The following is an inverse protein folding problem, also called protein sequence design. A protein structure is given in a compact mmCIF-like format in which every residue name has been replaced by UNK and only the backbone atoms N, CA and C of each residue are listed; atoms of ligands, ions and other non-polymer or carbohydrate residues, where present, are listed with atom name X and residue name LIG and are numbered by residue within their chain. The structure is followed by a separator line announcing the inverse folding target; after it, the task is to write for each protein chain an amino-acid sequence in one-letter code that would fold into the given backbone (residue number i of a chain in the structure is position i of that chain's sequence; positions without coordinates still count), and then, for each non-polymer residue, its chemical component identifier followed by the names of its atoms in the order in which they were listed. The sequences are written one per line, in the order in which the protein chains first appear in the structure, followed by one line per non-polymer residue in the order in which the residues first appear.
data_IF_030651009171
#
_entry.id   IF_030651009171
#
_cell.length_a   1.000
_cell.length_b   1.000
_cell.length_c   1.000
_cell.angle_alpha   90.00
_cell.angle_beta   90.00
_cell.angle_gamma   90.00
#
_symmetry.space_group_name_H-M   'P 1'
#
loop_
_entity.id
_entity.type
_entity.pdbx_description
1 polymer ?
#
# COMPACT_ATOMS: atom_id res chain seq x y z
N UNK A 1 32.99 8.07 10.45
CA UNK A 1 31.76 8.37 9.11
C UNK A 1 32.61 7.74 7.84
N UNK A 2 32.84 6.87 7.16
CA UNK A 2 33.57 7.05 5.97
C UNK A 2 32.66 7.92 4.52
N UNK A 3 33.26 8.76 4.81
CA UNK A 3 32.78 10.11 3.56
C UNK A 3 32.62 9.08 2.37
N UNK A 4 31.28 9.17 1.53
CA UNK A 4 30.83 9.06 0.73
C UNK A 4 31.53 9.75 -0.33
N UNK A 5 32.86 9.46 -1.57
CA UNK A 5 33.07 10.28 -2.72
C UNK A 5 31.58 10.24 -3.36
N UNK A 6 31.32 11.94 -3.52
CA UNK A 6 30.27 11.62 -4.86
C UNK A 6 30.81 11.57 -5.92
N UNK A 7 30.50 10.61 -6.94
CA UNK A 7 31.17 10.59 -8.39
C UNK A 7 31.06 11.46 -9.08
N UNK A 8 32.11 12.61 -9.58
CA UNK A 8 32.19 13.13 -10.06
C UNK A 8 31.90 12.94 -11.94
N UNK A 9 31.00 13.22 -12.46
CA UNK A 9 31.07 13.03 -14.21
C UNK A 9 32.66 13.16 -14.93
N UNK A 10 33.52 13.51 -14.20
CA UNK A 10 34.76 13.70 -14.86
C UNK A 10 35.73 12.52 -15.11
N UNK A 11 34.93 11.51 -14.78
CA UNK A 11 35.73 10.27 -15.08
C UNK A 11 35.03 9.21 -16.91
N UNK A 12 34.06 10.54 -17.26
CA UNK A 12 33.57 9.87 -18.89
C UNK A 12 34.18 10.67 -19.62
N UNK A 13 34.83 9.98 -20.59
CA UNK A 13 35.37 11.13 -21.91
C UNK A 13 35.16 10.34 -23.15
N UNK A 14 34.29 11.19 -24.23
CA UNK A 14 34.06 10.75 -25.21
C UNK A 14 35.10 10.83 -26.47
N UNK A 15 36.02 10.19 -26.66
CA UNK A 15 36.78 10.58 -27.19
C UNK A 15 36.66 10.45 -28.91
N UNK A 16 35.71 10.15 -29.38
CA UNK A 16 35.34 9.56 -30.91
C UNK A 16 33.80 9.62 -31.32
N UNK A 17 33.17 10.82 -31.49
CA UNK A 17 31.61 10.95 -31.83
C UNK A 17 31.99 10.30 -33.25
N UNK A 18 31.21 9.13 -33.30
CA UNK A 18 31.02 8.49 -34.52
C UNK A 18 30.85 9.47 -35.74
N UNK A 19 31.65 10.20 -36.73
CA UNK A 19 31.05 10.67 -37.93
C UNK A 19 31.44 9.88 -38.80
N UNK A 20 30.56 9.13 -39.85
CA UNK A 20 30.23 8.07 -40.74
C UNK A 20 30.27 9.30 -41.92
N UNK A 21 31.42 8.99 -42.60
CA UNK A 21 31.79 9.56 -43.76
C UNK A 21 31.51 9.09 -45.19
N UNK A 22 30.53 8.87 -46.14
CA UNK A 22 29.68 8.26 -46.93
C UNK A 22 30.18 8.61 -48.29
N UNK A 23 31.42 8.75 -48.15
CA UNK A 23 32.26 9.30 -49.63
C UNK A 23 31.94 8.59 -50.98
N UNK A 24 31.19 8.22 -51.18
CA UNK A 24 30.61 7.46 -52.61
C UNK A 24 28.86 7.74 -52.90
N UNK A 25 28.10 8.44 -51.82
CA UNK A 25 27.02 8.61 -52.21
C UNK A 25 26.12 9.04 -53.05
N UNK A 26 26.72 10.05 -54.06
CA UNK A 26 26.50 10.91 -55.39
C UNK A 26 26.81 9.87 -56.08
N UNK A 27 27.58 8.79 -56.14
CA UNK A 27 27.82 8.26 -57.15
C UNK A 27 26.77 7.15 -57.31
N UNK A 28 26.87 6.54 -56.17
CA UNK A 28 25.82 5.27 -56.00
C UNK A 28 24.49 5.91 -56.15
N UNK A 29 23.86 7.14 -55.58
CA UNK A 29 23.02 7.88 -55.99
C UNK A 29 22.61 7.82 -57.59
N UNK A 30 23.54 8.41 -58.40
CA UNK A 30 23.27 9.00 -59.92
C UNK A 30 22.94 6.78 -60.57
N UNK A 31 24.27 6.10 -60.02
CA UNK A 31 23.97 4.50 -60.84
C UNK A 31 22.53 4.10 -60.14
N UNK A 32 22.07 4.22 -59.01
CA UNK A 32 20.46 4.20 -58.86
C UNK A 32 19.51 4.28 -59.72
N UNK A 33 19.39 6.15 -60.01
CA UNK A 33 18.82 6.94 -60.53
C UNK A 33 18.79 5.92 -61.94
N UNK A 34 19.67 5.70 -63.23
CA UNK A 34 20.14 5.20 -64.14
C UNK A 34 19.16 3.80 -64.19
N UNK A 35 19.65 2.79 -63.08
CA UNK A 35 18.95 1.88 -62.80
C UNK A 35 17.08 1.86 -63.02
N UNK A 36 16.79 2.83 -61.94
CA UNK A 36 15.48 2.94 -61.95
C UNK A 36 14.74 3.33 -63.48
N UNK A 37 15.76 3.92 -63.89
CA UNK A 37 14.95 4.27 -65.63
C UNK A 37 15.34 3.44 -66.37
N UNK A 38 16.48 2.24 -66.56
CA UNK A 38 16.62 1.46 -67.46
C UNK A 38 15.49 0.02 -67.30
N UNK A 39 14.87 0.08 -65.84
CA UNK A 39 14.07 -0.68 -65.40
C UNK A 39 12.60 -0.25 -65.78
N UNK A 40 12.27 0.94 -65.75
CA UNK A 40 10.67 1.13 -66.14
C UNK A 40 10.59 1.55 -67.67
N UNK A 41 11.77 1.73 -68.73
CA UNK A 41 11.69 1.45 -70.06
C UNK A 41 11.81 -0.07 -70.42
N UNK A 42 12.52 -0.98 -69.75
CA UNK A 42 12.27 -2.66 -70.12
C UNK A 42 11.00 -2.71 -70.31
N UNK A 43 10.73 -3.05 -71.49
CA UNK A 43 9.16 -4.03 -71.87
C UNK A 43 9.11 -5.58 -71.93
N UNK A 44 8.33 -6.03 -71.34
CA UNK A 44 8.14 -7.32 -71.30
C UNK A 44 7.37 -8.26 -71.66
N UNK A 45 7.97 -9.12 -72.35
CA UNK A 45 7.45 -9.89 -73.56
C UNK A 45 7.71 -11.30 -72.89
N UNK A 46 7.29 -12.66 -73.44
CA UNK A 46 7.21 -13.83 -73.47
C UNK A 46 8.69 -14.43 -73.35
N UNK A 47 9.46 -14.25 -74.34
CA UNK A 47 11.31 -13.98 -74.74
C UNK A 47 12.13 -13.25 -73.70
N UNK A 48 11.83 -12.57 -73.69
CA UNK A 48 12.78 -11.32 -72.15
C UNK A 48 12.24 -11.51 -70.36
N UNK A 49 11.06 -11.82 -70.26
CA UNK A 49 10.74 -12.14 -69.21
C UNK A 49 11.83 -13.12 -68.36
N UNK A 50 12.80 -14.12 -68.63
CA UNK A 50 13.85 -14.74 -67.47
C UNK A 50 14.77 -13.78 -67.62
N UNK A 51 15.16 -12.76 -68.71
CA UNK A 51 16.40 -11.89 -68.34
C UNK A 51 16.04 -10.26 -67.09
N UNK A 52 14.75 -10.03 -67.54
CA UNK A 52 13.97 -8.82 -66.61
C UNK A 52 14.05 -9.60 -65.21
N UNK A 53 13.91 -10.94 -64.64
CA UNK A 53 13.74 -11.26 -63.38
C UNK A 53 14.89 -11.56 -63.17
N UNK A 54 16.31 -11.81 -63.94
CA UNK A 54 17.60 -12.28 -63.74
C UNK A 54 17.90 -10.21 -62.95
N UNK A 55 17.57 -9.18 -64.06
CA UNK A 55 18.13 -8.40 -63.41
C UNK A 55 17.48 -7.21 -62.00
N UNK A 56 15.83 -8.04 -62.17
CA UNK A 56 15.88 -7.77 -61.22
C UNK A 56 15.91 -7.91 -59.20
N UNK A 57 16.40 -9.65 -59.58
CA UNK A 57 17.05 -10.33 -58.31
C UNK A 57 18.59 -9.64 -58.79
N UNK A 58 19.06 -9.18 -59.39
CA UNK A 58 20.59 -8.83 -59.32
C UNK A 58 20.33 -7.05 -58.62
N UNK A 59 19.20 -6.15 -58.64
CA UNK A 59 18.80 -4.72 -58.22
C UNK A 59 18.50 -5.21 -56.68
N UNK A 60 17.91 -6.47 -56.45
CA UNK A 60 17.35 -7.00 -54.87
C UNK A 60 18.52 -7.18 -54.38
N UNK A 61 19.75 -8.17 -54.55
CA UNK A 61 20.55 -8.10 -54.22
C UNK A 61 21.67 -6.82 -53.80
N UNK A 62 21.54 -6.05 -54.89
CA UNK A 62 22.67 -4.67 -54.63
C UNK A 62 22.22 -3.93 -53.78
N UNK A 63 20.65 -3.88 -53.49
CA UNK A 63 19.76 -3.16 -52.23
C UNK A 63 19.91 -3.83 -50.96
N UNK A 64 19.69 -4.96 -50.62
CA UNK A 64 20.02 -5.71 -49.86
C UNK A 64 21.82 -5.53 -49.22
N UNK A 65 22.78 -5.77 -49.91
CA UNK A 65 23.81 -5.63 -49.58
C UNK A 65 24.20 -4.00 -48.86
N UNK A 66 23.52 -2.88 -49.28
CA UNK A 66 23.46 -1.99 -48.89
C UNK A 66 22.88 -1.73 -47.66
N UNK A 67 22.00 -2.39 -47.70
CA UNK A 67 21.10 -2.27 -46.63
C UNK A 67 21.71 -3.07 -45.05
N UNK A 68 22.36 -3.83 -45.43
CA UNK A 68 23.32 -4.99 -44.60
C UNK A 68 24.86 -4.10 -44.28
N UNK A 69 25.06 -3.61 -45.11
CA UNK A 69 26.41 -2.52 -44.50
C UNK A 69 25.66 -1.59 -43.56
N UNK A 70 24.52 -1.11 -43.62
CA UNK A 70 23.75 0.15 -43.07
C UNK A 70 23.65 -0.63 -41.29
N UNK A 71 22.97 -2.20 -41.36
CA UNK A 71 22.87 -2.45 -39.68
C UNK A 71 24.13 -2.83 -39.47
N UNK A 72 25.60 -3.14 -40.40
CA UNK A 72 26.80 -3.41 -40.06
C UNK A 72 27.58 -2.27 -39.15
N UNK A 73 27.49 -0.62 -39.79
CA UNK A 73 28.19 0.38 -39.46
C UNK A 73 27.13 0.91 -38.42
N UNK A 74 25.47 0.84 -38.29
CA UNK A 74 24.84 0.76 -36.91
C UNK A 74 25.12 -0.30 -35.67
N UNK A 75 25.91 -1.07 -35.82
CA UNK A 75 26.37 -2.04 -34.77
C UNK A 75 27.32 -1.62 -34.55
N UNK A 76 28.60 -1.50 -35.06
CA UNK A 76 29.89 -0.78 -35.06
C UNK A 76 29.97 0.17 -34.37
N UNK A 77 28.89 1.13 -34.90
CA UNK A 77 28.42 2.39 -33.79
C UNK A 77 28.10 2.22 -32.53
N UNK A 78 27.12 1.66 -32.46
CA UNK A 78 26.46 1.17 -31.05
C UNK A 78 26.97 0.46 -30.14
N UNK A 79 27.86 -0.60 -30.99
CA UNK A 79 28.77 -1.48 -29.46
C UNK A 79 29.14 -0.73 -28.77
N UNK A 80 30.23 0.27 -29.04
CA UNK A 80 30.86 0.88 -27.65
C UNK A 80 30.30 2.01 -26.94
N UNK A 81 29.14 2.19 -27.04
CA UNK A 81 27.56 2.49 -26.18
C UNK A 81 27.15 1.29 -25.53
N UNK A 82 27.10 0.78 -26.26
CA UNK A 82 25.95 -0.91 -25.46
C UNK A 82 27.31 -1.41 -24.38
N UNK A 83 28.24 -1.36 -24.53
CA UNK A 83 29.22 -1.70 -23.51
C UNK A 83 29.50 -0.60 -22.59
N UNK A 84 29.61 0.72 -22.76
CA UNK A 84 29.46 0.92 -21.88
C UNK A 84 28.02 1.33 -20.60
N UNK A 85 27.05 1.41 -21.70
CA UNK A 85 25.72 1.15 -20.58
C UNK A 85 26.12 0.35 -19.71
N UNK A 86 26.08 -1.23 -20.31
CA UNK A 86 27.21 -2.56 -19.41
C UNK A 86 27.87 -1.77 -18.57
N UNK A 87 28.73 -1.49 -18.78
CA UNK A 87 29.64 -1.10 -17.56
C UNK A 87 28.52 -0.70 -16.53
N UNK A 88 28.26 0.85 -16.40
CA UNK A 88 27.23 1.16 -15.35
C UNK A 88 26.52 1.01 -14.83
N UNK A 89 25.91 -0.05 -15.81
CA UNK A 89 24.95 -1.05 -15.27
C UNK A 89 25.27 -1.74 -14.13
N UNK A 90 26.45 -2.02 -14.31
CA UNK A 90 27.22 -3.35 -13.29
C UNK A 90 27.45 -2.56 -12.30
N UNK A 91 28.09 -1.38 -12.46
CA UNK A 91 28.03 -0.54 -10.80
C UNK A 91 27.17 -0.25 -10.65
N UNK A 92 26.01 -0.28 -11.35
CA UNK A 92 24.96 -0.06 -10.32
C UNK A 92 24.38 -0.33 -9.77
N UNK A 93 24.24 -1.87 -10.40
CA UNK A 93 23.55 -3.32 -9.65
C UNK A 93 24.34 -3.65 -8.51
N UNK A 94 25.97 -3.42 -8.06
CA UNK A 94 26.62 -3.93 -6.96
C UNK A 94 26.11 -2.63 -6.34
N UNK A 95 26.24 -1.22 -6.09
CA UNK A 95 25.91 -0.35 -5.04
C UNK A 95 24.51 -1.35 -4.85
N UNK A 96 23.14 -1.08 -5.31
CA UNK A 96 22.32 -1.41 -5.19
C UNK A 96 21.90 -2.40 -4.50
N UNK A 97 22.29 -3.55 -5.16
CA UNK A 97 22.66 -4.52 -4.13
C UNK A 97 23.12 -4.69 -2.37
N UNK A 98 24.27 -3.35 -2.46
CA UNK A 98 24.89 -3.32 -0.77
C UNK A 98 24.08 -2.55 -0.42
N UNK A 99 23.43 -1.80 -1.10
CA UNK A 99 22.24 -0.80 -0.65
C UNK A 99 21.18 -1.02 0.35
N UNK A 100 20.44 -2.70 -0.28
CA UNK A 100 19.85 -2.99 -0.28
C UNK A 100 19.61 -4.15 1.20
N UNK A 101 21.15 -5.28 1.02
CA UNK A 101 21.83 -5.54 2.40
C UNK A 101 21.21 -5.05 3.46
N UNK A 102 22.10 -3.60 3.10
CA UNK A 102 21.88 -3.03 4.71
C UNK A 102 20.50 -2.22 4.90
N UNK A 103 19.64 -2.22 4.24
CA UNK A 103 18.36 -2.19 4.72
C UNK A 103 17.58 -3.20 5.56
N UNK A 104 17.93 -4.56 4.72
CA UNK A 104 17.79 -5.63 5.40
C UNK A 104 18.56 -5.57 6.83
N UNK A 105 19.49 -5.45 7.35
CA UNK A 105 20.33 -5.24 8.48
C UNK A 105 19.49 -4.50 9.17
N UNK A 106 19.23 -3.18 9.02
CA UNK A 106 18.52 -2.19 9.70
C UNK A 106 17.46 -2.48 10.28
N UNK A 107 16.45 -3.31 9.67
CA UNK A 107 15.52 -3.39 9.53
C UNK A 107 15.40 -4.67 10.59
N UNK A 108 15.88 -6.09 10.21
CA UNK A 108 16.22 -6.79 11.30
C UNK A 108 16.63 -6.82 13.16
N UNK A 109 17.40 -5.41 12.50
CA UNK A 109 18.30 -5.04 14.05
C UNK A 109 16.52 -4.38 14.59
N UNK A 110 16.10 -3.72 13.79
CA UNK A 110 14.84 -2.66 14.37
C UNK A 110 13.25 -3.99 14.53
N UNK A 111 13.75 -5.34 14.28
CA UNK A 111 12.22 -5.94 14.67
C UNK A 111 12.90 -7.17 16.05
N UNK A 112 14.77 -6.94 15.82
CA UNK A 112 14.57 -7.51 16.98
C UNK A 112 14.65 -6.85 18.50
N UNK A 113 15.09 -5.52 18.18
CA UNK A 113 14.51 -4.48 19.75
C UNK A 113 12.94 -4.54 19.99
N UNK A 114 12.32 -4.47 18.93
CA UNK A 114 11.08 -4.55 19.02
C UNK A 114 9.93 -5.75 19.81
N UNK A 115 10.92 -7.27 19.16
CA UNK A 115 10.55 -8.24 20.58
C UNK A 115 11.19 -8.36 21.32
N UNK A 116 12.22 -7.83 21.53
CA UNK A 116 13.00 -7.75 22.98
C UNK A 116 11.96 -6.68 23.81
N UNK A 117 12.00 -5.55 23.21
CA UNK A 117 10.74 -4.85 23.90
C UNK A 117 9.16 -5.24 24.17
N UNK A 118 8.69 -5.81 23.39
CA UNK A 118 7.27 -7.03 23.10
C UNK A 118 7.73 -7.80 24.30
N UNK A 119 8.60 -8.64 24.38
CA UNK A 119 8.79 -9.73 25.67
C UNK A 119 9.09 -8.73 26.97
N UNK A 120 10.00 -7.95 27.02
CA UNK A 120 9.88 -6.90 28.59
C UNK A 120 8.25 -6.67 28.45
N UNK A 121 7.43 -5.69 27.77
CA UNK A 121 5.98 -5.55 28.01
C UNK A 121 5.13 -7.15 28.35
N UNK A 122 5.35 -8.30 27.70
CA UNK A 122 4.85 -9.33 28.30
C UNK A 122 4.76 -9.93 29.37
N UNK A 123 6.30 -10.00 30.03
CA UNK A 123 6.70 -10.05 31.74
C UNK A 123 6.44 -9.21 32.40
N UNK A 124 5.96 -7.65 32.26
CA UNK A 124 5.79 -6.79 32.56
C UNK A 124 4.32 -7.11 33.15
N UNK A 125 3.42 -7.63 31.82
CA UNK A 125 2.33 -7.96 31.95
C UNK A 125 1.58 -8.99 32.71
N UNK A 126 2.74 -10.24 32.64
CA UNK A 126 2.17 -11.67 33.67
C UNK A 126 2.68 -11.53 35.27
N UNK A 127 3.80 -10.21 35.28
CA UNK A 127 3.91 -10.26 36.84
C UNK A 127 2.72 -9.34 37.68
N UNK A 128 2.53 -8.59 36.84
CA UNK A 128 0.91 -7.58 37.14
C UNK A 128 -0.38 -8.46 37.59
N UNK A 129 -0.35 -9.55 36.10
CA UNK A 129 -2.18 -9.80 36.14
C UNK A 129 -1.91 -10.94 37.53
N UNK A 130 -1.11 -11.45 37.88
CA UNK A 130 -0.99 -12.37 39.02
C UNK A 130 -1.68 -11.84 40.19
N UNK A 131 -1.84 -10.32 40.44
CA UNK A 131 -2.57 -9.65 41.32
C UNK A 131 -3.91 -8.69 41.05
N UNK A 132 -4.80 -9.78 39.81
CA UNK A 132 -5.71 -9.71 39.38
C UNK A 132 -6.27 -11.14 39.43
N UNK A 133 -6.80 -11.91 40.28
CA UNK A 133 -7.45 -13.08 40.12
C UNK A 133 -8.79 -13.32 39.29
N UNK A 134 -9.35 -12.33 38.96
CA UNK A 134 -10.76 -12.05 38.46
C UNK A 134 -10.56 -11.66 36.90
N UNK A 135 -9.42 -11.68 36.89
CA UNK A 135 -8.72 -11.09 34.90
C UNK A 135 -7.79 -12.50 34.62
N UNK A 136 -7.96 -13.14 35.21
CA UNK A 136 -7.63 -14.56 34.47
C UNK A 136 -7.41 -14.90 33.51
N UNK A 137 -8.45 -14.70 32.16
CA UNK A 137 -9.01 -14.48 30.99
C UNK A 137 -8.29 -14.06 29.83
N UNK A 138 -7.40 -12.38 30.43
CA UNK A 138 -6.18 -12.08 29.84
C UNK A 138 -5.18 -11.94 29.48
N UNK A 139 -4.86 -11.83 28.44
CA UNK A 139 -3.61 -12.08 27.58
C UNK A 139 -2.58 -10.76 27.94
N UNK A 140 -1.68 -10.77 27.02
CA UNK A 140 -0.66 -9.45 27.07
C UNK A 140 -1.03 -9.33 26.04
N UNK A 141 -1.45 -9.81 24.81
CA UNK A 141 -1.82 -9.57 23.27
C UNK A 141 -2.80 -9.07 23.42
N UNK A 142 -3.96 -8.80 24.37
CA UNK A 142 -4.59 -8.05 24.73
C UNK A 142 -4.72 -6.52 24.62
N UNK A 143 -3.47 -6.35 25.16
CA UNK A 143 -3.30 -4.92 25.84
C UNK A 143 -1.76 -4.71 24.66
N UNK A 144 -1.11 -5.53 24.27
CA UNK A 144 -0.21 -4.44 23.13
C UNK A 144 -0.65 -4.46 21.60
N UNK A 145 -0.46 -3.02 21.77
CA UNK A 145 -0.53 -2.92 20.43
C UNK A 145 0.95 -2.34 19.65
N UNK A 146 0.62 -2.42 18.35
CA UNK A 146 1.92 -1.65 17.86
C UNK A 146 2.88 -0.39 18.18
N UNK A 147 1.69 0.31 18.81
CA UNK A 147 2.17 1.58 19.00
C UNK A 147 3.39 1.78 20.22
N UNK A 148 3.21 0.65 21.51
CA UNK A 148 4.06 0.43 22.39
C UNK A 148 5.28 -0.48 22.03
N UNK A 149 5.37 -0.99 21.04
CA UNK A 149 6.35 -1.34 20.26
C UNK A 149 7.08 -0.81 19.77
N UNK A 150 7.05 0.78 19.31
CA UNK A 150 7.65 1.86 18.75
C UNK A 150 8.92 2.33 19.35
N UNK A 151 9.96 2.50 18.89
CA UNK A 151 11.04 2.88 19.90
C UNK A 151 10.93 4.19 20.71
N UNK A 152 10.42 4.74 20.09
CA UNK A 152 9.67 6.58 20.47
C UNK A 152 9.04 6.34 21.94
N UNK A 153 8.30 5.07 21.98
CA UNK A 153 7.49 4.61 23.23
C UNK A 153 8.51 4.27 24.25
N UNK A 154 8.23 5.57 25.26
CA UNK A 154 8.99 5.19 26.60
C UNK A 154 8.26 3.84 27.26
N UNK A 155 9.33 2.72 27.82
CA UNK A 155 8.92 1.87 28.54
C UNK A 155 7.78 2.32 29.96
N UNK A 156 7.69 3.05 30.60
CA UNK A 156 7.73 3.82 31.59
C UNK A 156 6.07 4.35 31.45
N UNK A 157 5.69 4.82 30.00
CA UNK A 157 4.49 4.89 29.68
C UNK A 157 3.62 3.55 29.79
N UNK A 158 4.40 2.94 28.89
CA UNK A 158 3.75 1.69 28.83
C UNK A 158 3.09 0.79 30.10
N UNK A 159 4.00 0.91 30.66
CA UNK A 159 3.85 0.64 32.37
C UNK A 159 2.68 1.44 32.74
N UNK A 160 2.41 2.99 33.02
CA UNK A 160 0.96 3.53 33.65
C UNK A 160 0.01 2.90 32.82
N UNK A 161 -0.18 3.48 31.67
CA UNK A 161 -0.93 2.84 30.43
C UNK A 161 -1.84 0.96 31.03
N UNK A 162 -1.00 0.73 31.54
CA UNK A 162 -1.25 -1.26 30.98
C UNK A 162 -1.64 -0.82 33.27
N UNK A 163 -1.34 -0.41 34.00
CA UNK A 163 -1.61 -0.16 35.08
C UNK A 163 -3.43 0.38 35.09
N UNK A 164 -3.37 1.39 34.32
CA UNK A 164 -4.70 2.31 34.28
C UNK A 164 -5.48 0.99 33.04
N UNK A 165 -4.85 0.31 32.33
CA UNK A 165 -5.78 -0.30 31.67
C UNK A 165 -6.54 -1.38 32.53
N UNK A 166 -5.53 -2.53 32.96
CA UNK A 166 -5.86 -3.22 34.24
C UNK A 166 -7.46 -3.32 35.83
N UNK A 167 -6.57 -1.86 35.49
CA UNK A 167 -8.02 -1.38 36.88
C UNK A 167 -8.97 -0.75 36.54
N UNK A 168 -9.19 -0.05 35.20
CA UNK A 168 -10.19 -0.53 34.28
C UNK A 168 -11.40 -1.63 33.82
N UNK A 169 -10.64 -2.41 33.60
CA UNK A 169 -11.14 -3.87 33.48
C UNK A 169 -11.46 -4.70 34.96
N UNK A 170 -11.05 -4.59 36.16
CA UNK A 170 -11.08 -4.92 37.28
C UNK A 170 -12.49 -4.47 37.39
N UNK A 171 -13.04 -3.25 37.43
CA UNK A 171 -14.03 -2.32 37.94
C UNK A 171 -15.16 -2.42 36.83
N UNK A 172 -14.69 -2.71 35.15
CA UNK A 172 -16.15 -3.39 34.26
C UNK A 172 -16.54 -5.03 35.08
N UNK A 173 -15.39 -5.92 35.63
CA UNK A 173 -15.93 -6.99 35.68
C UNK A 173 -16.60 -7.27 37.15
N UNK A 174 -16.04 -6.03 37.72
CA UNK A 174 -16.91 -5.92 39.18
C UNK A 174 -18.06 -5.94 38.95
N UNK A 175 -18.88 -4.99 38.04
CA UNK A 175 -20.00 -4.35 37.85
C UNK A 175 -20.80 -5.53 37.53
N UNK A 176 -19.99 -6.28 36.05
CA UNK A 176 -20.71 -7.05 35.39
C UNK A 176 -21.13 -8.54 36.68
N UNK A 177 -20.44 -9.05 37.70
CA UNK A 177 -20.20 -10.08 38.54
C UNK A 177 -21.88 -9.64 39.69
N UNK A 178 -21.90 -7.64 39.81
CA UNK A 178 -22.51 -7.42 40.62
C UNK A 178 -24.23 -7.83 40.17
N UNK A 179 -24.14 -7.54 38.46
CA UNK A 179 -25.37 -7.39 37.61
C UNK A 179 -25.69 -8.79 37.48
N UNK A 180 -25.13 -9.19 36.66
CA UNK A 180 -25.29 -10.85 36.28
C UNK A 180 -24.08 -11.98 35.78
N UNK A 181 -23.74 -12.94 36.85
CA UNK A 181 -22.81 -13.52 36.33
C UNK A 181 -22.74 -14.30 34.93
N UNK A 182 -23.80 -14.52 34.31
CA UNK A 182 -23.58 -15.37 32.88
C UNK A 182 -23.01 -14.04 31.60
N UNK A 183 -23.00 -12.55 31.85
CA UNK A 183 -22.50 -11.70 31.22
C UNK A 183 -21.18 -11.90 30.68
N UNK A 184 -20.32 -12.40 31.98
CA UNK A 184 -18.72 -12.44 31.84
C UNK A 184 -18.14 -13.02 30.60
N UNK A 185 -18.57 -13.93 30.44
CA UNK A 185 -18.55 -14.93 29.11
C UNK A 185 -18.29 -14.20 27.47
N UNK A 186 -19.66 -13.39 27.39
CA UNK A 186 -19.27 -11.96 26.60
C UNK A 186 -18.99 -11.23 26.59
N UNK A 187 -18.21 -10.75 27.95
CA UNK A 187 -17.18 -9.38 28.17
C UNK A 187 -16.10 -10.13 28.20
N UNK A 188 -15.32 -11.41 28.17
CA UNK A 188 -14.48 -12.14 27.86
C UNK A 188 -13.98 -11.95 26.28
N UNK A 189 -15.06 -12.24 25.73
CA UNK A 189 -14.83 -12.58 23.83
C UNK A 189 -14.33 -10.84 23.08
N UNK A 190 -15.02 -9.83 24.08
CA UNK A 190 -14.92 -8.62 23.41
C UNK A 190 -14.70 -7.40 23.75
N UNK A 191 -13.85 -7.76 25.49
CA UNK A 191 -14.16 -7.00 25.90
C UNK A 191 -14.59 -5.21 25.94
N UNK A 192 -15.91 -5.46 26.18
CA UNK A 192 -16.94 -4.27 25.77
C UNK A 192 -18.16 -4.71 27.15
N UNK A 193 -18.03 -3.83 28.13
CA UNK A 193 -19.06 -3.58 28.58
C UNK A 193 -20.36 -3.55 28.07
N UNK A 194 -21.12 -2.59 27.34
CA UNK A 194 -22.32 -2.67 26.39
C UNK A 194 -22.57 -3.79 26.41
N UNK A 195 -21.64 -4.93 25.35
CA UNK A 195 -22.82 -5.98 25.02
C UNK A 195 -22.08 -7.22 26.18
N UNK A 196 -21.57 -7.38 27.11
CA UNK A 196 -22.22 -7.67 28.19
C UNK A 196 -22.92 -7.58 29.09
N UNK A 197 -23.54 -6.36 29.66
CA UNK A 197 -24.80 -6.09 30.41
C UNK A 197 -26.11 -6.55 29.57
N UNK A 198 -27.12 -6.95 30.21
CA UNK A 198 -28.35 -6.99 29.80
C UNK A 198 -29.30 -6.13 29.01
N UNK A 199 -29.31 -5.98 28.25
CA UNK A 199 -30.05 -5.12 27.19
C UNK A 199 -31.18 -4.51 28.40
N UNK A 200 -31.49 -3.96 28.87
CA UNK A 200 -32.26 -2.79 29.38
C UNK A 200 -33.56 -3.24 28.24
N UNK A 201 -34.59 -3.76 28.83
CA UNK A 201 -36.07 -3.64 27.93
C UNK A 201 -36.25 -2.62 28.36
N UNK A 202 -36.13 -1.31 27.27
CA UNK A 202 -37.17 -0.70 27.18
C UNK A 202 -38.60 -1.71 26.71
N UNK A 203 -39.31 -1.46 27.51
CA UNK A 203 -40.62 -1.79 27.29
C UNK A 203 -41.36 -0.74 26.42
N UNK A 204 -41.10 -0.80 25.04
CA UNK A 204 -41.82 0.01 24.25
C UNK A 204 -43.10 -0.29 24.27
N UNK A 205 -44.36 0.36 24.83
CA UNK A 205 -45.62 -0.74 24.68
C UNK A 205 -45.85 -0.09 23.34
N UNK A 206 -46.07 -1.72 22.74
CA UNK A 206 -46.96 -2.16 21.25
C UNK A 206 -48.24 -1.27 21.29
N UNK A 207 -47.71 -0.22 20.21
CA UNK A 207 -49.17 0.26 19.77
C UNK A 207 -50.19 -0.22 19.43
N UNK A 208 -51.05 -0.68 20.00
CA UNK A 208 -52.19 -1.15 19.78
C UNK A 208 -52.66 0.07 19.32
N UNK A 209 -53.24 -0.08 17.76
CA UNK A 209 -54.15 0.70 17.29
C UNK A 209 -55.69 1.19 17.74
N UNK A 210 -55.53 1.84 18.96
CA UNK A 210 -56.98 1.82 19.58
C UNK A 210 -57.28 3.52 19.19
N UNK A 211 -57.44 3.83 17.99
CA UNK A 211 -58.16 5.23 17.58
C UNK A 211 -59.28 6.19 18.49
N UNK A 212 -58.86 6.64 19.39
CA UNK A 212 -60.27 8.01 20.13
C UNK A 212 -60.45 7.69 21.59
N UNK A 213 -59.53 7.07 22.50
CA UNK A 213 -60.35 7.37 23.53
C UNK A 213 -58.81 7.97 24.66
N UNK A 214 -59.79 8.95 25.68
CA UNK A 214 -59.23 9.59 26.42
C UNK A 214 -58.56 8.66 27.27
N UNK A 215 -57.12 9.21 27.68
CA UNK A 215 -56.43 8.12 28.61
C UNK A 215 -56.06 8.78 29.92
N UNK A 216 -56.56 8.80 30.99
CA UNK A 216 -56.62 9.38 32.20
C UNK A 216 -55.05 8.55 32.67
N UNK A 217 -54.09 9.06 33.29
CA UNK A 217 -52.92 8.83 34.23
C UNK A 217 -52.76 10.07 35.42
N UNK A 218 -52.00 9.37 36.61
CA UNK A 218 -52.52 10.58 37.82
C UNK A 218 -50.65 10.76 37.43
N UNK A 219 -50.10 11.83 37.94
CA UNK A 219 -49.08 12.54 37.61
C UNK A 219 -48.54 13.34 39.44
N UNK A 220 -47.77 13.35 39.47
CA UNK A 220 -47.67 14.32 40.86
C UNK A 220 -47.43 15.84 40.63
N UNK A 221 -47.96 16.64 41.65
CA UNK A 221 -48.54 18.09 41.36
C UNK A 221 -47.61 18.97 40.51
N UNK A 222 -45.64 18.27 41.30
CA UNK A 222 -44.73 19.14 40.71
C UNK A 222 -44.42 19.35 39.31
N UNK A 223 -44.98 17.97 38.65
CA UNK A 223 -44.92 17.59 36.84
C UNK A 223 -45.93 18.25 36.45
N UNK A 224 -46.67 18.23 36.83
CA UNK A 224 -48.17 19.05 36.32
C UNK A 224 -47.88 20.17 34.91
N UNK A 225 -47.33 21.16 35.49
CA UNK A 225 -47.07 22.63 34.64
C UNK A 225 -46.07 21.78 32.92
N UNK A 226 -45.42 21.02 33.86
CA UNK A 226 -44.58 20.53 32.75
C UNK A 226 -45.03 19.88 31.16
N UNK A 227 -45.84 19.26 32.37
CA UNK A 227 -46.37 18.23 31.01
C UNK A 227 -47.78 18.44 30.19
N UNK A 228 -48.34 19.95 30.74
CA UNK A 228 -49.21 20.73 30.18
C UNK A 228 -48.81 21.33 29.18
N UNK A 229 -47.40 22.04 29.15
CA UNK A 229 -46.22 22.79 28.24
C UNK A 229 -46.32 22.16 27.13
N UNK A 230 -45.39 20.71 27.39
CA UNK A 230 -45.42 19.84 26.78
C UNK A 230 -47.04 18.93 25.47
N UNK A 231 -47.92 18.48 26.12
CA UNK A 231 -48.86 18.83 25.19
C UNK A 231 -49.15 20.05 24.77
N UNK A 232 -49.37 21.64 25.04
CA UNK A 232 -49.74 22.37 24.07
C UNK A 232 -48.84 22.16 23.35
N UNK A 233 -47.62 22.21 23.11
CA UNK A 233 -46.34 22.10 22.07
C UNK A 233 -46.79 20.73 21.48
N UNK A 234 -46.88 19.57 21.64
CA UNK A 234 -47.27 18.78 20.80
C UNK A 234 -48.56 18.76 20.22
N UNK A 235 -49.82 19.89 20.42
CA UNK A 235 -50.62 19.92 19.30
C UNK A 235 -51.90 18.44 20.29
N UNK A 236 -51.51 18.35 21.20
CA UNK A 236 -52.59 17.09 22.07
C UNK A 236 -53.22 18.05 22.85
N UNK A 237 -54.95 17.30 22.65
CA UNK A 237 -55.79 18.04 23.63
C UNK A 237 -55.68 17.14 25.00
N UNK A 238 -55.95 17.67 25.91
CA UNK A 238 -56.19 17.55 27.11
C UNK A 238 -56.77 18.40 28.26
N UNK A 239 -57.30 17.54 28.94
CA UNK A 239 -58.49 18.19 30.52
C UNK A 239 -57.78 17.91 31.48
N UNK A 240 -57.57 18.51 32.48
CA UNK A 240 -57.36 18.19 33.80
C UNK A 240 -58.96 18.37 34.88
N UNK A 241 -58.44 17.15 35.11
CA UNK A 241 -59.64 17.25 36.71
C UNK A 241 -59.17 17.29 38.24
#
# INVERSE_FOLDING_TARGET
MSEISVWNGSAITVQKAGAIQFQGYESMLAEAVELAELIRTVEVDEETIKGTKNLLAAVNKRVDALEQERIRIKKEVLEPYMEFEKQIKSITSVVKESDNELRVKVRELEELERQQKRRIIEGMFEARIVRYPTLFFLTSDRFITSQHLNKTTALNKVEIEMAAWLEQRKKEVEVIQSTDGASLERYAENLSLVDALPKQTVVTPTADTLKNKWVSFSVHENALPQLQLFLKMSGIEFKTQ
#
